data_IF_336314593569
#
_entry.id   IF_336314593569
#
_cell.length_a   1.000
_cell.length_b   1.000
_cell.length_c   1.000
_cell.angle_alpha   90.00
_cell.angle_beta   90.00
_cell.angle_gamma   90.00
#
_symmetry.space_group_name_H-M   'P 1'
#
loop_
_entity.id
_entity.type
_entity.pdbx_description
1 polymer ?
#
# COMPACT_ATOMS: atom_id res chain seq x y z
N UNK A 1 5.32 -25.84 -14.40
CA UNK A 1 5.20 -25.53 -14.11
C UNK A 1 5.57 -24.32 -13.33
N UNK A 2 6.04 -23.31 -14.65
CA UNK A 2 5.72 -22.08 -14.21
C UNK A 2 4.84 -21.34 -14.11
N UNK A 3 3.72 -21.80 -14.93
CA UNK A 3 2.09 -21.03 -15.21
C UNK A 3 1.98 -21.10 -13.68
N UNK A 4 2.01 -22.00 -12.99
CA UNK A 4 0.90 -21.71 -11.95
C UNK A 4 1.49 -20.63 -10.90
N UNK A 5 2.88 -20.42 -11.14
CA UNK A 5 2.99 -19.26 -10.39
C UNK A 5 2.22 -17.79 -10.42
N UNK A 6 1.71 -17.79 -11.65
CA UNK A 6 1.37 -16.32 -11.86
C UNK A 6 -0.45 -16.63 -11.50
N UNK A 7 -1.20 -17.78 -11.16
CA UNK A 7 -2.55 -18.10 -10.58
C UNK A 7 -2.32 -18.27 -8.89
N UNK A 8 -1.13 -18.11 -8.80
CA UNK A 8 -1.22 -18.64 -7.07
C UNK A 8 -1.47 -17.08 -6.47
N UNK A 9 -2.65 -18.10 -5.37
CA UNK A 9 -2.63 -16.85 -3.74
C UNK A 9 -1.63 -16.08 -3.33
N UNK A 10 -1.80 -15.11 -2.91
CA UNK A 10 -0.44 -14.57 -2.26
C UNK A 10 -1.32 -13.61 -1.10
N UNK A 11 -0.96 -13.84 0.28
CA UNK A 11 -1.13 -13.79 1.29
C UNK A 11 -0.26 -12.22 1.87
N UNK A 12 -1.67 -11.17 2.20
CA UNK A 12 -0.95 -10.28 2.67
C UNK A 12 -1.52 -9.68 4.10
N UNK A 13 -0.86 -9.47 5.15
CA UNK A 13 -0.97 -9.80 6.40
C UNK A 13 -1.05 -8.23 6.78
N UNK A 14 -2.33 -7.89 7.29
CA UNK A 14 -2.82 -6.79 7.70
C UNK A 14 -1.74 -6.54 9.14
N UNK A 15 -1.25 -5.29 9.09
CA UNK A 15 -0.50 -4.81 10.34
C UNK A 15 -1.28 -3.74 10.91
N UNK A 16 -2.37 -4.02 11.64
CA UNK A 16 -3.14 -3.16 12.38
C UNK A 16 -2.41 -2.72 13.27
N UNK A 17 -1.50 -2.23 13.94
CA UNK A 17 -1.09 -1.51 15.02
C UNK A 17 -1.07 -0.10 14.53
N UNK A 18 -1.33 0.53 15.96
CA UNK A 18 -0.95 2.02 16.17
C UNK A 18 0.59 2.78 16.54
N UNK A 19 0.90 1.67 16.62
CA UNK A 19 2.80 1.81 17.62
C UNK A 19 3.55 1.05 15.92
N UNK A 20 4.51 2.42 15.55
CA UNK A 20 5.31 1.55 14.59
C UNK A 20 6.25 0.29 14.71
N UNK A 21 6.87 0.67 16.05
CA UNK A 21 7.50 -0.43 16.49
C UNK A 21 7.02 -1.69 16.51
N UNK A 22 5.77 -2.07 16.98
CA UNK A 22 5.00 -3.10 17.05
C UNK A 22 5.05 -3.38 15.36
N UNK A 23 4.38 -2.70 14.41
CA UNK A 23 4.18 -3.48 13.42
C UNK A 23 5.62 -3.99 12.39
N UNK A 24 6.01 -2.99 12.95
CA UNK A 24 8.00 -3.58 12.54
C UNK A 24 8.25 -4.85 13.07
N UNK A 25 8.41 -4.95 14.04
CA UNK A 25 8.83 -5.93 14.93
C UNK A 25 7.74 -7.08 14.10
N UNK A 26 6.50 -7.10 14.48
CA UNK A 26 5.53 -8.62 13.30
C UNK A 26 5.72 -8.25 11.75
N UNK A 27 6.30 -7.48 11.40
CA UNK A 27 6.67 -7.42 9.91
C UNK A 27 8.35 -8.33 10.00
N UNK A 28 9.06 -7.74 10.33
CA UNK A 28 10.46 -8.63 10.66
C UNK A 28 10.39 -10.37 10.78
N UNK A 29 9.25 -10.92 11.67
CA UNK A 29 9.06 -11.79 11.86
C UNK A 29 8.43 -12.58 10.58
N UNK A 30 7.52 -11.87 9.97
CA UNK A 30 6.64 -12.32 8.78
C UNK A 30 7.13 -12.48 7.58
N UNK A 31 8.10 -11.51 7.33
CA UNK A 31 8.44 -11.17 5.65
C UNK A 31 9.06 -11.95 5.00
N UNK A 32 9.42 -13.22 5.58
CA UNK A 32 9.69 -14.34 4.93
C UNK A 32 8.56 -15.52 4.14
N UNK A 33 7.37 -15.48 5.29
CA UNK A 33 6.91 -15.98 5.15
C UNK A 33 5.60 -15.56 4.10
N UNK A 34 5.46 -14.31 4.09
CA UNK A 34 4.26 -14.07 3.25
C UNK A 34 4.64 -12.93 2.21
N UNK A 35 3.61 -12.62 1.36
CA UNK A 35 3.55 -12.18 -0.23
C UNK A 35 4.01 -10.44 0.36
N UNK A 36 2.92 -9.87 1.61
CA UNK A 36 3.25 -8.22 1.94
C UNK A 36 2.75 -8.29 2.69
N UNK A 37 2.50 -6.81 3.56
CA UNK A 37 1.74 -6.37 4.25
C UNK A 37 0.74 -5.24 3.60
N UNK A 38 -0.57 -5.02 4.58
CA UNK A 38 -1.19 -3.95 4.37
C UNK A 38 -0.87 -2.86 5.94
N UNK A 39 -0.91 -1.99 6.09
CA UNK A 39 -0.68 -0.76 6.94
C UNK A 39 -1.91 0.46 6.79
N UNK A 40 -2.07 0.35 8.12
CA UNK A 40 -3.71 1.09 7.81
C UNK A 40 -3.12 3.13 7.79
N UNK A 41 -3.85 4.20 7.53
CA UNK A 41 -3.64 5.56 7.63
C UNK A 41 -3.22 5.78 9.04
N UNK A 42 -3.06 5.76 10.21
CA UNK A 42 -2.61 5.85 11.47
C UNK A 42 -0.77 5.67 11.33
N UNK A 43 -0.45 4.16 10.96
CA UNK A 43 0.93 3.99 10.72
C UNK A 43 1.14 4.99 9.40
N UNK A 44 0.88 4.66 8.63
CA UNK A 44 1.38 5.80 7.10
C UNK A 44 1.56 7.23 7.71
N UNK A 45 0.59 7.35 7.93
CA UNK A 45 0.74 9.57 8.55
C UNK A 45 2.35 9.50 9.23
N UNK A 46 2.72 8.29 9.53
CA UNK A 46 3.96 8.55 10.90
C UNK A 46 5.23 8.37 10.31
N UNK A 47 6.29 8.73 10.36
CA UNK A 47 7.18 8.98 9.42
C UNK A 47 8.22 7.89 9.87
N UNK A 48 7.67 6.74 8.72
CA UNK A 48 7.98 4.90 9.46
C UNK A 48 8.49 4.21 8.43
N UNK A 49 9.79 4.44 7.81
CA UNK A 49 10.58 3.17 6.88
C UNK A 49 10.25 1.92 6.97
N UNK A 50 8.89 1.74 6.88
CA UNK A 50 8.53 0.48 7.17
C UNK A 50 8.83 -0.57 5.59
N UNK A 51 9.09 0.25 4.81
CA UNK A 51 9.17 -0.69 3.67
C UNK A 51 10.76 -1.37 3.87
N UNK A 52 11.69 -0.31 4.56
CA UNK A 52 13.06 -1.01 5.03
C UNK A 52 12.65 -2.48 5.66
N UNK A 53 11.45 -2.87 6.25
CA UNK A 53 11.53 -4.06 7.43
C UNK A 53 10.55 -5.17 6.02
N UNK A 54 9.89 -4.53 5.09
CA UNK A 54 9.15 -5.71 4.25
C UNK A 54 10.02 -5.88 2.88
N UNK A 55 11.11 -4.93 2.68
CA UNK A 55 12.02 -5.31 1.87
C UNK A 55 11.03 -5.94 0.70
N UNK A 56 11.17 -6.85 -0.11
CA UNK A 56 10.82 -7.33 -1.36
C UNK A 56 9.44 -7.41 -1.58
N UNK A 57 8.64 -7.35 -0.27
CA UNK A 57 7.03 -8.03 0.25
C UNK A 57 6.23 -6.68 -0.69
N UNK A 58 4.73 -7.04 -1.02
CA UNK A 58 4.29 -5.90 -1.51
C UNK A 58 3.83 -5.36 -0.31
N UNK A 59 3.63 -3.51 -0.62
CA UNK A 59 3.34 -3.18 0.69
C UNK A 59 1.52 -2.50 0.42
N UNK A 60 1.03 -2.76 0.91
CA UNK A 60 -0.27 -2.20 0.98
C UNK A 60 -0.70 -1.60 1.86
N UNK A 61 -0.98 0.28 1.34
CA UNK A 61 -0.95 1.32 2.07
C UNK A 61 -2.67 1.70 2.01
N UNK A 62 -3.96 1.22 2.98
CA UNK A 62 -5.23 1.48 2.84
C UNK A 62 -5.59 2.58 3.27
N UNK A 63 -5.63 3.74 2.78
CA UNK A 63 -6.15 4.91 2.62
C UNK A 63 -7.38 5.81 2.02
N UNK A 64 -7.79 4.25 1.40
CA UNK A 64 -9.51 4.78 1.10
C UNK A 64 -9.45 6.43 0.34
N UNK A 65 -8.52 7.00 -0.12
CA UNK A 65 -8.39 8.15 -0.52
C UNK A 65 -9.73 8.52 -1.04
N UNK A 66 -10.17 9.78 -0.69
CA UNK A 66 -11.13 10.59 -0.79
C UNK A 66 -11.04 12.02 -0.72
N UNK A 67 -10.85 12.86 -1.90
CA UNK A 67 -10.64 14.12 -1.40
C UNK A 67 -10.38 14.77 -2.94
N UNK A 68 -10.20 16.21 -3.04
CA UNK A 68 -9.61 16.73 -4.45
C UNK A 68 -8.80 16.14 -5.14
N UNK A 69 -8.93 16.21 -6.52
CA UNK A 69 -7.83 15.70 -7.54
C UNK A 69 -6.75 15.96 -7.19
N UNK A 70 -6.27 17.17 -6.74
CA UNK A 70 -4.95 17.59 -6.40
C UNK A 70 -4.51 17.03 -5.10
N UNK A 71 -5.12 16.85 -3.84
CA UNK A 71 -5.03 16.31 -3.29
C UNK A 71 -4.29 15.05 -3.50
N UNK A 72 -5.31 14.25 -3.86
CA UNK A 72 -5.01 13.16 -4.69
C UNK A 72 -4.10 12.57 -5.20
N UNK A 73 -3.78 13.56 -5.97
CA UNK A 73 -2.37 13.16 -6.81
C UNK A 73 -1.37 13.44 -5.79
N UNK A 74 -0.74 14.48 -4.92
CA UNK A 74 0.10 14.90 -3.94
C UNK A 74 -0.01 13.30 -2.64
N UNK A 75 -0.95 12.76 -2.62
CA UNK A 75 -0.97 11.59 -1.28
C UNK A 75 -0.50 10.46 -2.64
N UNK A 76 -0.79 10.17 -3.85
CA UNK A 76 -0.66 9.07 -4.19
C UNK A 76 1.13 9.01 -4.78
N UNK A 77 1.22 10.01 -4.80
CA UNK A 77 3.06 10.77 -5.13
C UNK A 77 3.73 10.34 -4.04
N UNK A 78 3.32 10.28 -2.56
CA UNK A 78 3.54 9.87 -2.05
C UNK A 78 3.87 8.62 -1.57
N UNK A 79 3.05 8.10 -1.47
CA UNK A 79 2.49 6.72 -1.58
C UNK A 79 3.49 5.77 -1.53
N UNK A 80 3.81 6.26 -3.73
CA UNK A 80 4.77 5.74 -4.54
C UNK A 80 6.44 5.97 -4.18
N UNK A 81 6.53 6.87 -3.29
CA UNK A 81 7.34 7.68 -3.60
C UNK A 81 8.19 6.69 -2.24
N UNK A 82 7.37 6.51 -1.15
CA UNK A 82 7.63 5.33 -0.39
C UNK A 82 7.68 3.79 -0.69
N UNK A 83 7.62 3.74 -1.32
CA UNK A 83 7.33 2.14 -2.07
C UNK A 83 6.14 1.08 -2.41
N UNK A 84 5.30 1.82 -1.83
CA UNK A 84 3.75 1.12 -1.53
C UNK A 84 3.77 0.22 -2.90
N UNK A 85 2.87 -0.56 -2.78
CA UNK A 85 2.77 -1.77 -4.08
C UNK A 85 0.86 -1.02 -4.76
N UNK A 86 0.14 -0.62 -3.91
CA UNK A 86 -0.95 -1.08 -3.55
C UNK A 86 -1.64 -0.16 -2.41
N UNK A 87 -2.41 0.59 -3.21
CA UNK A 87 -3.65 1.41 -2.30
C UNK A 87 -5.25 1.51 -3.08
N UNK A 88 -5.84 1.84 -1.91
CA UNK A 88 -7.52 2.07 -2.10
C UNK A 88 -7.74 3.49 -2.45
N UNK A 89 -8.76 3.59 -3.48
CA UNK A 89 -9.66 4.70 -3.34
C UNK A 89 -11.20 4.21 -2.94
N UNK A 90 -11.69 5.01 -2.34
CA UNK A 90 -12.96 5.20 -2.50
C UNK A 90 -13.82 5.60 -3.70
N UNK A 91 -14.74 5.04 -4.01
CA UNK A 91 -15.80 5.02 -4.73
C UNK A 91 -16.80 6.12 -4.86
N UNK A 92 -16.97 7.39 -3.57
CA UNK A 92 -17.26 8.37 -4.07
C UNK A 92 -16.40 9.37 -4.19
N UNK A 93 -15.16 9.25 -4.93
CA UNK A 93 -14.96 10.43 -5.57
C UNK A 93 -15.25 10.36 -6.48
N UNK A 94 -15.27 12.03 -7.10
CA UNK A 94 -15.99 12.10 -8.60
C UNK A 94 -15.00 11.74 -9.65
N UNK A 95 -15.16 12.10 -11.05
CA UNK A 95 -15.27 11.92 -11.66
C UNK A 95 -13.02 12.10 -11.94
N UNK A 96 -13.36 13.38 -11.48
CA UNK A 96 -11.87 14.24 -11.95
C UNK A 96 -10.79 13.46 -11.00
N UNK A 97 -10.95 12.46 -9.86
CA UNK A 97 -9.90 12.31 -8.99
C UNK A 97 -9.79 10.59 -9.92
N UNK A 98 -10.82 9.88 -10.11
CA UNK A 98 -10.25 8.96 -11.43
C UNK A 98 -9.04 9.05 -12.31
N UNK A 99 -9.63 9.77 -13.10
CA UNK A 99 -8.57 10.45 -14.36
C UNK A 99 -6.92 10.84 -13.56
N UNK A 100 -7.15 11.38 -12.49
CA UNK A 100 -5.57 11.77 -11.97
C UNK A 100 -4.98 10.11 -11.45
N UNK A 101 -5.69 9.37 -11.08
CA UNK A 101 -6.02 8.09 -10.41
C UNK A 101 -5.10 7.82 -11.26
N UNK A 102 -5.79 7.88 -12.62
CA UNK A 102 -5.11 6.36 -13.95
C UNK A 102 -3.67 7.01 -14.03
N UNK A 103 -3.33 8.05 -13.67
CA UNK A 103 -1.61 8.96 -14.02
C UNK A 103 -0.79 7.83 -13.08
N UNK A 104 -1.39 6.94 -12.18
CA UNK A 104 -0.35 6.06 -11.69
C UNK A 104 -0.76 4.75 -11.73
N UNK A 105 -1.54 4.33 -12.65
CA UNK A 105 -1.86 2.79 -12.86
C UNK A 105 -0.64 1.96 -13.28
N UNK A 106 0.45 2.52 -13.54
CA UNK A 106 1.61 1.58 -14.01
C UNK A 106 2.60 1.74 -12.71
N UNK A 107 2.53 2.32 -11.94
CA UNK A 107 3.36 2.28 -10.54
C UNK A 107 2.50 1.61 -9.37
N UNK A 108 1.91 1.50 -9.28
CA UNK A 108 0.93 1.17 -7.66
C UNK A 108 -0.61 0.58 -8.41
N UNK A 109 -0.61 -0.59 -7.61
CA UNK A 109 -2.10 -0.77 -7.90
C UNK A 109 -3.38 -0.06 -7.24
N UNK A 110 -4.23 0.35 -7.81
CA UNK A 110 -5.19 0.88 -6.97
C UNK A 110 -6.37 -0.15 -7.02
N UNK A 111 -7.13 -0.54 -5.75
CA UNK A 111 -7.98 -0.86 -5.25
C UNK A 111 -9.33 0.05 -4.51
#
# INVERSE_FOLDING_TARGET
MTEEKSHKTKIIVALDYTNPLDALEMASKLRDHVDGFKINHALWSQSVYIKDYTKDNELFIDCKLWDTPNTVKQVLQKIVDKGATMTTISTFNNEAVFDVAQEYAEQIKLL
#
